data_IF_562342785248
#
_entry.id   IF_562342785248
#
_cell.length_a   1.000
_cell.length_b   1.000
_cell.length_c   1.000
_cell.angle_alpha   90.00
_cell.angle_beta   90.00
_cell.angle_gamma   90.00
#
_symmetry.space_group_name_H-M   'P 1'
#
loop_
_entity.id
_entity.type
_entity.pdbx_description
1 polymer ?
#
# COMPACT_ATOMS: atom_id res chain seq x y z
N UNK A 1 -34.27 -21.00 -22.99
CA UNK A 1 -33.45 -20.98 -23.52
C UNK A 1 -33.15 -19.36 -23.57
N UNK A 2 -31.39 -19.86 -23.05
CA UNK A 2 -30.49 -18.29 -22.53
C UNK A 2 -30.26 -17.52 -23.30
N UNK A 3 -29.70 -16.60 -23.07
CA UNK A 3 -28.24 -16.62 -22.42
C UNK A 3 -27.68 -16.15 -21.36
N UNK A 4 -26.91 -17.26 -20.94
CA UNK A 4 -25.88 -16.56 -19.67
C UNK A 4 -24.49 -16.21 -20.91
N UNK A 5 -25.24 -15.22 -21.04
CA UNK A 5 -24.25 -14.01 -21.69
C UNK A 5 -23.14 -12.87 -21.36
N UNK A 6 -23.28 -12.21 -19.96
CA UNK A 6 -22.90 -11.31 -19.05
C UNK A 6 -22.01 -11.59 -17.98
N UNK A 7 -21.66 -12.88 -17.82
CA UNK A 7 -20.62 -13.10 -16.72
C UNK A 7 -19.56 -13.42 -17.18
N UNK A 8 -18.82 -12.69 -18.70
CA UNK A 8 -17.52 -12.81 -19.01
C UNK A 8 -16.73 -11.22 -18.87
N UNK A 9 -17.38 -10.46 -18.28
CA UNK A 9 -16.74 -9.23 -17.43
C UNK A 9 -15.22 -9.81 -17.08
N UNK A 10 -14.76 -10.40 -17.68
CA UNK A 10 -13.44 -10.75 -17.08
C UNK A 10 -12.81 -9.11 -17.35
N UNK A 11 -12.55 -8.84 -15.84
CA UNK A 11 -11.88 -7.46 -16.28
C UNK A 11 -10.36 -7.27 -16.95
N UNK A 12 -10.82 -6.68 -18.26
CA UNK A 12 -9.86 -6.80 -19.21
C UNK A 12 -8.39 -6.64 -18.46
N UNK A 13 -7.63 -7.73 -19.00
CA UNK A 13 -6.15 -7.60 -18.85
C UNK A 13 -5.75 -6.46 -18.17
N UNK A 14 -4.89 -5.74 -17.21
CA UNK A 14 -3.99 -4.92 -16.95
C UNK A 14 -3.07 -4.98 -17.94
N UNK A 15 -2.63 -4.42 -18.38
CA UNK A 15 -1.84 -4.06 -19.57
C UNK A 15 -0.40 -3.59 -18.96
N UNK A 16 0.97 -4.17 -19.59
CA UNK A 16 2.36 -3.93 -18.52
C UNK A 16 2.94 -2.66 -18.51
N UNK A 17 2.16 -1.80 -19.27
CA UNK A 17 2.75 -0.28 -19.58
C UNK A 17 2.06 0.26 -18.15
N UNK A 18 0.41 0.03 -18.01
CA UNK A 18 -0.53 0.59 -16.82
C UNK A 18 0.24 -0.18 -15.67
N UNK A 19 0.60 -0.98 -15.36
CA UNK A 19 1.61 -1.83 -14.19
C UNK A 19 2.47 -0.97 -13.96
N UNK A 20 3.44 -0.73 -14.99
CA UNK A 20 4.66 0.47 -15.08
C UNK A 20 4.22 1.50 -14.44
N UNK A 21 3.43 1.99 -14.94
CA UNK A 21 3.18 4.01 -15.09
C UNK A 21 2.57 3.92 -13.48
N UNK A 22 1.73 2.52 -12.72
CA UNK A 22 1.28 3.14 -11.85
C UNK A 22 2.26 2.56 -10.17
N UNK A 23 3.12 1.48 -10.51
CA UNK A 23 4.21 1.05 -10.12
C UNK A 23 5.65 2.20 -9.98
N UNK A 24 5.67 2.78 -10.50
CA UNK A 24 6.88 4.30 -11.04
C UNK A 24 6.08 4.85 -10.05
N UNK A 25 4.84 5.24 -9.69
CA UNK A 25 3.90 5.81 -8.40
C UNK A 25 4.68 5.48 -6.53
N UNK A 26 4.44 4.44 -6.74
CA UNK A 26 5.05 3.70 -5.57
C UNK A 26 6.66 3.42 -5.43
N UNK A 27 7.22 3.93 -6.49
CA UNK A 27 9.29 3.53 -6.50
C UNK A 27 9.72 4.51 -5.25
N UNK A 28 9.31 5.88 -5.43
CA UNK A 28 10.06 6.69 -4.43
C UNK A 28 9.68 6.51 -3.21
N UNK A 29 8.54 5.83 -2.91
CA UNK A 29 7.81 5.33 -1.57
C UNK A 29 8.82 4.51 -1.02
N UNK A 30 8.71 3.36 -1.47
CA UNK A 30 9.70 1.99 -1.52
C UNK A 30 11.00 2.12 -1.03
N UNK A 31 11.55 3.45 -2.00
CA UNK A 31 13.13 3.78 -1.95
C UNK A 31 13.31 4.42 -0.58
N UNK A 32 12.18 5.76 -0.20
CA UNK A 32 12.22 5.53 1.06
C UNK A 32 12.28 4.59 2.73
N UNK A 33 11.27 3.79 2.54
CA UNK A 33 10.96 3.25 3.30
C UNK A 33 11.70 1.94 3.36
N UNK A 34 12.50 1.18 2.59
CA UNK A 34 13.77 0.79 3.07
C UNK A 34 14.68 0.82 3.68
N UNK A 35 15.33 2.04 3.60
CA UNK A 35 16.75 2.82 4.70
C UNK A 35 16.19 3.10 5.72
N UNK A 36 14.82 3.25 5.87
CA UNK A 36 14.00 3.76 7.70
C UNK A 36 14.29 2.19 8.15
N UNK A 37 13.39 1.19 7.36
CA UNK A 37 13.45 -0.20 8.32
C UNK A 37 14.67 -0.58 8.56
N UNK A 38 15.56 -0.09 7.95
CA UNK A 38 16.81 -0.68 8.41
C UNK A 38 17.70 -0.23 9.46
N UNK A 39 17.75 1.12 8.82
CA UNK A 39 18.64 2.41 9.58
C UNK A 39 18.23 2.78 11.07
N UNK A 40 16.83 2.64 11.12
CA UNK A 40 16.04 3.11 12.59
C UNK A 40 16.62 2.10 13.44
N UNK A 41 16.45 0.41 13.15
CA UNK A 41 16.69 -0.49 14.15
C UNK A 41 18.00 -0.74 14.99
N UNK A 42 18.19 -0.56 13.60
CA UNK A 42 20.23 -0.90 13.42
C UNK A 42 20.68 0.41 14.36
N UNK A 43 20.10 1.38 14.38
CA UNK A 43 20.47 2.81 15.29
C UNK A 43 20.25 2.50 16.92
N UNK A 44 19.21 2.17 17.13
CA UNK A 44 18.78 1.62 18.21
C UNK A 44 19.23 0.69 19.19
N UNK A 45 19.71 -0.49 18.26
CA UNK A 45 20.61 -1.59 18.12
C UNK A 45 22.16 -1.38 18.77
N UNK A 46 22.50 -0.81 17.94
CA UNK A 46 23.90 0.32 18.21
C UNK A 46 24.07 1.17 19.31
N UNK A 47 23.10 2.04 19.16
CA UNK A 47 23.62 3.45 20.03
C UNK A 47 23.15 3.31 21.17
N UNK A 48 22.05 2.48 21.18
CA UNK A 48 21.36 2.39 23.13
C UNK A 48 21.16 1.16 23.42
N UNK A 49 21.89 0.04 22.85
CA UNK A 49 22.05 -1.11 23.09
C UNK A 49 20.75 -2.23 23.70
N UNK A 50 19.72 -1.61 22.53
CA UNK A 50 18.74 -2.46 22.35
C UNK A 50 18.47 -4.16 22.05
N UNK A 51 18.18 -4.71 22.75
CA UNK A 51 18.03 -6.45 22.58
C UNK A 51 17.49 -6.16 21.38
N UNK A 52 18.20 -7.28 20.50
CA UNK A 52 17.93 -7.81 19.08
C UNK A 52 16.05 -8.47 19.53
N UNK A 53 15.78 -9.24 19.96
CA UNK A 53 14.31 -9.33 20.50
C UNK A 53 13.22 -8.29 20.90
N UNK A 54 13.57 -7.53 21.10
CA UNK A 54 12.38 -6.32 21.28
C UNK A 54 12.43 -5.16 20.36
N UNK A 55 13.91 -4.92 19.22
CA UNK A 55 12.95 -4.71 17.86
C UNK A 55 12.65 -5.50 17.44
N UNK A 56 12.63 -6.94 16.98
CA UNK A 56 11.92 -7.90 16.29
C UNK A 56 10.34 -7.58 16.84
N UNK A 57 10.29 -7.62 18.13
CA UNK A 57 8.73 -7.49 18.74
C UNK A 57 8.26 -6.43 18.24
N UNK A 58 8.97 -5.16 18.01
CA UNK A 58 8.65 -3.74 18.00
C UNK A 58 8.42 -3.83 16.52
N UNK A 59 8.95 -4.20 15.23
CA UNK A 59 8.93 -4.61 13.91
C UNK A 59 7.91 -5.64 13.57
N UNK A 60 7.67 -6.49 14.37
CA UNK A 60 6.92 -7.38 14.46
C UNK A 60 5.23 -7.00 14.80
N UNK A 61 5.34 -5.95 15.56
CA UNK A 61 3.93 -5.33 15.57
C UNK A 61 3.30 -4.19 14.79
N UNK A 62 4.73 -3.58 14.19
CA UNK A 62 4.61 -2.32 13.42
C UNK A 62 4.12 -3.27 12.22
N UNK A 63 4.12 -4.59 11.69
CA UNK A 63 3.59 -5.37 10.97
C UNK A 63 2.39 -5.62 10.70
N UNK A 64 1.77 -6.28 12.27
CA UNK A 64 0.13 -6.17 12.42
C UNK A 64 -0.04 -5.22 12.35
N UNK A 65 -0.09 -4.00 12.88
CA UNK A 65 -0.72 -3.11 12.51
C UNK A 65 -1.15 -2.37 11.38
N UNK A 66 -0.11 -2.49 10.22
CA UNK A 66 -0.10 -2.35 8.43
C UNK A 66 -1.43 -3.56 8.14
N UNK A 67 -0.93 -4.27 8.52
CA UNK A 67 -1.89 -5.53 8.41
C UNK A 67 -3.05 -5.58 8.41
N UNK A 68 -3.77 -4.58 9.74
CA UNK A 68 -4.87 -4.35 10.04
C UNK A 68 -5.39 -2.65 9.02
N UNK A 69 -4.43 -2.05 8.95
CA UNK A 69 -4.25 -0.65 8.72
C UNK A 69 -4.64 -0.79 6.87
N UNK A 70 -3.96 -1.65 6.34
CA UNK A 70 -3.92 -1.70 4.70
C UNK A 70 -5.32 -2.01 4.47
N UNK A 71 -5.73 -2.89 4.93
CA UNK A 71 -7.61 -3.56 4.19
C UNK A 71 -8.88 -1.95 4.98
N UNK A 72 -8.18 -1.60 5.78
CA UNK A 72 -9.03 -0.88 6.32
C UNK A 72 -8.75 0.65 5.14
N UNK A 73 -8.14 0.56 5.29
CA UNK A 73 -7.89 2.19 4.01
C UNK A 73 -7.96 2.03 2.69
N UNK A 74 -7.68 0.49 2.18
CA UNK A 74 -8.24 -0.17 0.60
C UNK A 74 -10.16 0.37 0.78
N UNK A 75 -10.38 -0.29 1.87
CA UNK A 75 -12.05 0.00 1.96
C UNK A 75 -12.52 1.44 1.41
N UNK A 76 -11.68 1.91 2.27
CA UNK A 76 -12.20 3.72 2.45
C UNK A 76 -11.71 4.18 0.73
N UNK A 77 -11.02 3.81 0.16
CA UNK A 77 -10.21 4.24 -1.03
C UNK A 77 -11.37 3.38 -1.99
N UNK A 78 -11.73 2.44 -1.46
CA UNK A 78 -12.83 1.13 -2.61
C UNK A 78 -14.02 2.49 -2.30
N UNK A 79 -14.62 2.63 -1.52
CA UNK A 79 -16.01 3.69 -1.47
C UNK A 79 -15.75 4.76 -2.56
N UNK A 80 -14.37 5.29 -2.23
CA UNK A 80 -14.38 6.78 -2.75
C UNK A 80 -14.18 6.87 -4.37
N UNK A 81 -13.52 5.68 -4.95
CA UNK A 81 -13.81 5.40 -5.69
C UNK A 81 -14.95 4.93 -6.44
N UNK A 82 -16.35 4.72 -6.03
CA UNK A 82 -16.63 3.92 -6.31
C UNK A 82 -17.88 5.11 -6.28
N UNK A 83 -17.78 6.39 -5.71
CA UNK A 83 -18.51 7.27 -5.84
C UNK A 83 -18.50 8.08 -7.28
N UNK A 84 -17.43 8.55 -7.08
CA UNK A 84 -16.90 9.32 -8.30
C UNK A 84 -15.30 9.40 -8.72
N UNK A 85 -14.66 9.05 -9.57
CA UNK A 85 -13.26 9.39 -10.02
C UNK A 85 -13.08 10.43 -9.94
N UNK A 86 -13.86 11.61 -9.81
CA UNK A 86 -13.37 13.10 -10.34
C UNK A 86 -12.82 13.50 -8.25
N UNK A 87 -13.97 12.77 -7.89
CA UNK A 87 -13.48 13.20 -6.40
C UNK A 87 -12.32 13.06 -5.54
N UNK A 88 -11.76 11.49 -6.67
CA UNK A 88 -10.62 10.69 -5.69
C UNK A 88 -9.54 12.15 -6.28
N UNK A 89 -9.27 12.57 -7.75
CA UNK A 89 -8.64 13.30 -8.21
C UNK A 89 -8.31 14.60 -7.41
N UNK A 90 -9.94 15.19 -7.23
CA UNK A 90 -9.86 16.56 -5.76
C UNK A 90 -9.08 15.81 -5.00
N UNK A 91 -9.24 15.22 -4.50
CA UNK A 91 -8.71 14.40 -2.86
C UNK A 91 -7.15 14.77 -2.89
N UNK A 92 -7.07 13.55 -3.87
CA UNK A 92 -5.63 13.60 -4.69
C UNK A 92 -4.67 14.95 -4.33
N UNK A 93 -5.33 15.73 -5.24
CA UNK A 93 -4.74 17.27 -5.52
C UNK A 93 -4.92 18.03 -4.42
N UNK A 94 -5.50 18.01 -3.75
CA UNK A 94 -5.48 18.47 -2.38
C UNK A 94 -4.56 18.51 -1.21
N UNK A 95 -4.43 16.96 -1.33
CA UNK A 95 -3.25 16.11 -0.48
C UNK A 95 -2.02 15.92 -1.14
N UNK A 96 -1.54 16.12 -2.49
CA UNK A 96 0.06 16.18 -2.78
C UNK A 96 0.48 17.44 -2.83
#
# INVERSE_FOLDING_TARGET
MTPLGRLNDEAAPVTTGQGLSYGALGLPLAFVALPLYVILPNHYATSFGMPLATLGLILLGARLFDAVIDPVIGRWCDRLFAHSPGRVLAMGAVAA
#
